data_IF_496472174260
#
_entry.id   IF_496472174260
#
_cell.length_a   1.000
_cell.length_b   1.000
_cell.length_c   1.000
_cell.angle_alpha   90.00
_cell.angle_beta   90.00
_cell.angle_gamma   90.00
#
_symmetry.space_group_name_H-M   'P 1'
#
loop_
_entity.id
_entity.type
_entity.pdbx_description
1 polymer ?
#
# COMPACT_ATOMS: atom_id res chain seq x y z
N UNK A 1 -7.78 -7.54 -10.86
CA UNK A 1 -7.22 -8.85 -10.37
C UNK A 1 -8.59 -8.88 -8.89
N UNK A 2 -9.55 -7.24 -9.17
CA UNK A 2 -10.14 -6.99 -7.88
C UNK A 2 -9.74 -7.83 -6.38
N UNK A 3 -7.92 -7.46 -6.31
CA UNK A 3 -7.47 -7.66 -4.67
C UNK A 3 -7.11 -8.86 -4.50
N UNK A 4 -8.04 -10.08 -5.50
CA UNK A 4 -7.54 -11.41 -5.25
C UNK A 4 -6.21 -11.72 -4.74
N UNK A 5 -5.92 -12.48 -3.83
CA UNK A 5 -3.93 -12.67 -3.72
C UNK A 5 -3.71 -13.69 -4.49
N UNK A 6 -4.83 -14.66 -5.46
CA UNK A 6 -4.25 -16.09 -6.19
C UNK A 6 -4.03 -15.14 -7.50
N UNK A 7 -5.43 -14.48 -7.69
CA UNK A 7 -5.18 -13.94 -9.39
C UNK A 7 -3.80 -12.97 -9.77
N UNK A 8 -3.73 -12.03 -8.44
CA UNK A 8 -2.20 -11.24 -8.01
C UNK A 8 -0.82 -12.07 -8.42
N UNK A 9 -1.20 -13.34 -7.60
CA UNK A 9 0.33 -14.01 -7.79
C UNK A 9 0.41 -14.82 -9.39
N UNK A 10 -0.77 -15.24 -9.48
CA UNK A 10 -0.72 -15.52 -10.93
C UNK A 10 -0.40 -14.82 -12.52
N UNK A 11 -1.10 -13.39 -12.27
CA UNK A 11 -0.33 -11.97 -12.94
C UNK A 11 1.26 -11.84 -12.93
N UNK A 12 1.56 -11.75 -11.54
CA UNK A 12 2.92 -11.70 -11.42
C UNK A 12 3.92 -12.72 -11.67
N UNK A 13 3.36 -13.78 -11.68
CA UNK A 13 4.27 -15.57 -12.47
C UNK A 13 4.67 -14.86 -13.70
N UNK A 14 3.04 -14.89 -14.17
CA UNK A 14 2.92 -14.76 -15.97
C UNK A 14 3.91 -13.37 -16.46
N UNK A 15 4.45 -12.24 -15.59
CA UNK A 15 4.99 -10.90 -15.93
C UNK A 15 6.26 -11.81 -16.08
N UNK A 16 6.67 -12.33 -14.79
CA UNK A 16 8.31 -12.82 -14.79
C UNK A 16 8.39 -13.84 -15.78
N UNK A 17 7.45 -14.59 -16.11
CA UNK A 17 7.36 -15.65 -17.64
C UNK A 17 8.15 -14.70 -18.83
N UNK A 18 7.49 -14.04 -19.02
CA UNK A 18 7.13 -12.82 -20.04
C UNK A 18 8.29 -12.44 -20.20
N UNK A 19 9.49 -12.26 -18.81
CA UNK A 19 10.56 -11.55 -18.59
C UNK A 19 10.41 -10.16 -19.17
N UNK A 20 9.51 -9.44 -18.66
CA UNK A 20 9.54 -7.74 -18.42
C UNK A 20 10.14 -7.22 -18.08
N UNK A 21 11.04 -6.29 -18.43
CA UNK A 21 11.89 -4.94 -17.94
C UNK A 21 11.66 -4.18 -17.02
N UNK A 22 10.22 -4.07 -16.33
CA UNK A 22 9.88 -3.09 -14.91
C UNK A 22 8.36 -3.93 -14.77
N UNK A 23 7.92 -3.91 -13.62
CA UNK A 23 6.37 -4.11 -13.13
C UNK A 23 5.80 -2.60 -12.29
N UNK A 24 4.62 -2.88 -12.79
CA UNK A 24 4.26 -1.09 -12.53
C UNK A 24 2.79 -1.58 -11.19
N UNK A 25 2.96 -1.19 -9.61
CA UNK A 25 2.26 -2.20 -8.90
C UNK A 25 0.94 -0.78 -8.24
N UNK A 26 -0.35 -0.69 -8.79
CA UNK A 26 -0.96 0.03 -8.43
C UNK A 26 -1.67 -0.24 -7.14
N UNK A 27 -1.47 0.75 -5.91
CA UNK A 27 -2.52 0.47 -4.79
C UNK A 27 -1.58 -0.80 -4.20
N UNK A 28 -1.26 -0.16 -2.46
CA UNK A 28 -0.54 -1.00 -1.45
C UNK A 28 -0.26 -2.76 -1.74
N UNK A 29 -1.39 -3.35 -1.78
CA UNK A 29 -1.26 -4.87 -2.14
C UNK A 29 -0.79 -5.18 -3.11
N UNK A 30 -0.84 -4.66 -4.41
CA UNK A 30 0.16 -4.93 -5.49
C UNK A 30 0.96 -5.00 -5.13
N UNK A 31 1.67 -3.62 -5.09
CA UNK A 31 3.53 -3.37 -4.71
C UNK A 31 3.72 -4.06 -4.22
N UNK A 32 3.19 -4.70 -2.32
CA UNK A 32 3.73 -5.55 -1.67
C UNK A 32 3.64 -6.64 -2.42
N UNK A 33 2.49 -7.37 -2.85
CA UNK A 33 3.21 -8.70 -3.85
C UNK A 33 4.26 -8.70 -4.65
N UNK A 34 4.20 -7.77 -5.56
CA UNK A 34 5.50 -7.31 -6.63
C UNK A 34 7.04 -6.98 -6.06
N UNK A 35 6.67 -5.98 -4.97
CA UNK A 35 8.21 -6.69 -3.95
C UNK A 35 8.47 -7.91 -3.44
N UNK A 36 7.64 -9.04 -2.85
CA UNK A 36 8.07 -9.66 -2.48
C UNK A 36 8.48 -10.78 -3.77
N UNK A 37 7.74 -10.32 -4.66
CA UNK A 37 8.43 -11.56 -6.05
C UNK A 37 9.53 -11.30 -6.57
N UNK A 38 9.62 -10.06 -6.56
CA UNK A 38 11.00 -9.39 -7.27
C UNK A 38 12.15 -9.71 -6.20
N UNK A 39 12.33 -10.01 -5.46
CA UNK A 39 13.11 -9.93 -3.79
C UNK A 39 14.04 -10.61 -4.48
N UNK A 40 15.34 -10.22 -4.49
CA UNK A 40 16.62 -10.46 -4.96
C UNK A 40 16.54 -11.06 -6.42
N UNK A 41 15.70 -10.07 -6.95
CA UNK A 41 16.10 -9.74 -8.90
C UNK A 41 16.06 -8.62 -8.92
N UNK A 42 17.04 -8.25 -10.05
CA UNK A 42 17.21 -7.17 -10.83
C UNK A 42 15.81 -6.37 -11.30
N UNK A 43 14.66 -6.71 -11.69
CA UNK A 43 13.78 -6.14 -12.04
C UNK A 43 12.81 -5.17 -11.19
N UNK A 44 13.04 -3.97 -11.80
CA UNK A 44 12.46 -2.93 -10.66
C UNK A 44 11.25 -2.95 -11.20
N UNK A 45 10.71 -2.56 -10.23
CA UNK A 45 9.27 -2.25 -9.52
C UNK A 45 9.07 -0.67 -9.80
N UNK A 46 7.92 -0.36 -9.93
CA UNK A 46 7.08 0.94 -9.82
C UNK A 46 6.01 0.93 -8.77
N UNK A 47 5.86 1.42 -7.67
CA UNK A 47 4.29 1.61 -7.11
C UNK A 47 3.42 2.72 -7.33
N UNK A 48 2.52 3.02 -7.45
CA UNK A 48 1.61 4.17 -7.95
C UNK A 48 0.46 4.04 -6.66
N UNK A 49 -0.51 5.11 -6.13
CA UNK A 49 -1.43 5.19 -5.12
C UNK A 49 -1.02 4.52 -3.86
N UNK A 50 0.16 4.36 -3.54
CA UNK A 50 0.48 3.76 -2.20
C UNK A 50 0.50 4.73 -1.08
N UNK A 51 -0.54 4.81 0.07
CA UNK A 51 -0.65 5.76 1.20
C UNK A 51 0.52 5.68 2.09
N UNK A 52 1.18 4.97 2.60
CA UNK A 52 1.78 4.83 3.39
C UNK A 52 3.03 3.83 2.91
N UNK A 53 3.86 4.16 1.72
CA UNK A 53 5.33 3.61 1.47
C UNK A 53 6.14 2.96 2.61
N UNK A 54 6.66 3.78 3.53
CA UNK A 54 7.48 3.30 4.45
C UNK A 54 6.91 2.61 5.68
N UNK A 55 5.55 2.68 6.05
CA UNK A 55 4.86 2.50 6.97
C UNK A 55 4.25 0.54 6.23
N UNK A 56 4.31 0.41 5.17
CA UNK A 56 4.04 -0.44 4.36
C UNK A 56 5.41 -1.37 4.36
N UNK A 57 6.53 -0.87 4.25
CA UNK A 57 7.56 -1.91 4.60
C UNK A 57 8.18 -2.03 2.70
N UNK A 58 7.63 -1.02 2.67
CA UNK A 58 7.92 -0.94 0.51
C UNK A 58 8.94 -0.45 0.23
N UNK A 59 9.29 0.71 1.06
CA UNK A 59 10.70 1.80 1.03
C UNK A 59 11.22 1.87 1.95
N UNK A 60 12.65 1.97 2.64
CA UNK A 60 13.13 2.31 3.75
C UNK A 60 12.89 3.76 4.26
N UNK A 61 13.33 4.45 3.24
CA UNK A 61 12.78 5.99 3.34
C UNK A 61 12.36 6.90 2.00
N UNK A 62 12.00 7.76 1.91
CA UNK A 62 11.14 8.21 0.96
C UNK A 62 12.13 8.78 0.13
N UNK A 63 13.16 9.15 0.49
CA UNK A 63 14.17 9.67 -0.44
C UNK A 63 15.32 8.79 -0.96
N UNK A 64 15.29 7.68 -0.02
CA UNK A 64 16.00 6.72 -0.32
C UNK A 64 15.35 5.03 0.13
N UNK A 65 14.84 4.44 -1.41
CA UNK A 65 14.27 3.74 -1.24
C UNK A 65 14.60 2.24 -1.27
N UNK A 66 16.45 2.02 -0.74
CA UNK A 66 17.05 1.32 -0.20
C UNK A 66 16.70 -0.43 -0.90
N UNK A 67 15.89 -0.36 -2.36
CA UNK A 67 15.82 -1.79 -3.10
C UNK A 67 15.29 -1.06 -4.53
N UNK A 68 14.98 -2.22 -5.30
CA UNK A 68 14.51 -2.32 -6.35
C UNK A 68 12.76 -1.86 -6.62
N UNK A 69 12.43 -1.05 -5.79
CA UNK A 69 11.09 -0.66 -5.80
C UNK A 69 11.33 0.94 -5.22
N UNK A 70 10.68 1.63 -6.14
CA UNK A 70 9.94 2.82 -5.75
C UNK A 70 8.54 3.67 -6.04
N UNK A 71 8.23 4.63 -6.06
CA UNK A 71 7.37 4.99 -6.67
C UNK A 71 6.59 6.58 -6.27
N UNK A 72 5.09 6.76 -6.04
CA UNK A 72 4.47 7.74 -5.78
C UNK A 72 3.77 7.41 -4.59
N UNK A 73 3.36 8.35 -3.57
CA UNK A 73 2.49 8.06 -2.65
C UNK A 73 1.36 9.26 -2.65
N UNK A 74 0.39 8.67 -2.00
CA UNK A 74 -0.84 9.51 -2.11
C UNK A 74 -1.35 9.58 -0.83
N UNK A 75 -0.33 10.01 -0.24
CA UNK A 75 -0.31 10.37 2.02
C UNK A 75 -1.78 11.11 2.04
N UNK A 76 -2.41 10.68 2.77
CA UNK A 76 -3.85 10.77 3.68
C UNK A 76 -3.25 11.84 4.70
N UNK A 77 -3.32 13.13 5.00
CA UNK A 77 -3.10 13.40 6.31
C UNK A 77 -4.60 14.04 7.49
N UNK A 78 -4.81 12.61 7.81
CA UNK A 78 -6.06 12.35 9.06
C UNK A 78 -6.22 13.41 9.60
N UNK A 79 -5.05 14.12 10.39
CA UNK A 79 -5.55 15.31 11.18
C UNK A 79 -6.07 16.56 10.73
N UNK A 80 -5.83 16.74 9.26
CA UNK A 80 -6.19 17.96 8.85
C UNK A 80 -7.33 17.52 8.02
N UNK A 81 -7.87 16.53 7.75
CA UNK A 81 -9.71 15.62 7.86
C UNK A 81 -10.12 15.81 8.98
N UNK A 82 -9.88 15.50 9.85
CA UNK A 82 -10.13 16.02 11.29
C UNK A 82 -11.18 17.32 11.07
N UNK A 83 -9.88 18.35 10.98
CA UNK A 83 -10.32 19.49 11.36
C UNK A 83 -11.11 20.08 10.53
N UNK A 84 -11.02 19.50 9.52
CA UNK A 84 -12.15 19.99 8.28
C UNK A 84 -13.56 19.48 8.37
N UNK A 85 -13.85 18.27 8.94
CA UNK A 85 -15.17 17.54 9.42
C UNK A 85 -15.53 18.82 10.59
N UNK A 86 -14.28 19.28 11.17
CA UNK A 86 -14.93 20.07 12.74
C UNK A 86 -15.27 21.56 12.35
N UNK A 87 -14.69 21.97 11.25
CA UNK A 87 -14.88 23.41 10.61
C UNK A 87 -15.97 23.57 9.80
N UNK A 88 -16.74 22.14 9.34
CA UNK A 88 -17.88 22.29 8.54
C UNK A 88 -19.28 22.18 10.00
N UNK A 89 -18.84 21.15 10.69
CA UNK A 89 -19.49 20.89 11.94
C UNK A 89 -18.45 21.09 13.12
N UNK A 90 -18.29 22.38 14.00
CA UNK A 90 -18.01 22.61 14.94
C UNK A 90 -18.34 21.37 16.49
N UNK A 91 -19.60 21.26 16.18
CA UNK A 91 -20.12 20.47 17.68
C UNK A 91 -20.36 18.59 17.15
N UNK A 92 -19.62 18.97 16.42
CA UNK A 92 -19.60 17.14 15.94
C UNK A 92 -18.77 16.35 17.13
N UNK A 93 -19.93 15.68 17.73
CA UNK A 93 -19.18 14.41 19.07
C UNK A 93 -18.87 12.92 18.53
N UNK A 94 -19.48 12.35 17.03
CA UNK A 94 -19.92 10.97 16.42
C UNK A 94 -19.58 11.12 15.40
N UNK A 95 -18.68 9.74 15.43
CA UNK A 95 -18.56 9.97 13.66
C UNK A 95 -18.41 8.48 13.42
N UNK A 96 -19.02 7.99 11.93
CA UNK A 96 -19.06 6.71 11.45
C UNK A 96 -17.73 6.69 10.62
N UNK A 97 -17.21 5.40 10.89
CA UNK A 97 -15.61 4.88 9.90
C UNK A 97 -16.27 3.56 9.87
N UNK A 98 -16.67 3.82 8.51
CA UNK A 98 -16.79 2.31 7.26
C UNK A 98 -15.15 2.17 6.81
N UNK A 99 -14.46 0.50 7.35
CA UNK A 99 -13.58 0.28 6.54
C UNK A 99 -13.60 -1.34 6.28
N UNK A 100 -12.75 -1.45 5.32
CA UNK A 100 -12.41 -3.43 5.21
C UNK A 100 -11.24 -3.71 6.31
N UNK A 101 -11.62 -4.39 7.11
CA UNK A 101 -11.10 -5.13 7.88
C UNK A 101 -9.59 -6.08 7.35
N UNK A 102 -10.01 -6.32 6.45
CA UNK A 102 -9.33 -7.28 5.29
C UNK A 102 -7.93 -6.80 5.04
N UNK A 103 -8.05 -5.32 4.50
CA UNK A 103 -7.50 -4.30 3.89
C UNK A 103 -6.52 -3.29 4.77
N UNK A 104 -6.88 -3.70 5.81
CA UNK A 104 -6.01 -3.13 6.97
C UNK A 104 -5.04 -4.03 7.17
N UNK A 105 -5.51 -5.46 7.22
CA UNK A 105 -4.45 -6.24 8.01
C UNK A 105 -3.42 -6.77 6.88
N UNK A 106 -3.45 -6.57 5.92
CA UNK A 106 -2.52 -6.56 4.95
C UNK A 106 -1.58 -5.64 4.94
N UNK A 107 -1.88 -4.28 4.94
CA UNK A 107 -1.36 -3.35 4.75
C UNK A 107 -0.72 -3.10 6.28
N UNK A 108 -0.55 -3.75 7.56
CA UNK A 108 0.21 -3.51 8.57
C UNK A 108 0.34 -4.85 8.94
N UNK A 109 0.95 -6.09 8.81
CA UNK A 109 1.32 -7.05 9.90
C UNK A 109 1.62 -7.23 10.53
N UNK A 110 1.85 -6.09 11.31
CA UNK A 110 2.46 -5.86 12.55
C UNK A 110 1.55 -5.57 13.95
N UNK A 111 0.04 -4.90 13.38
CA UNK A 111 -0.68 -4.62 14.14
C UNK A 111 -1.71 -5.74 15.07
N UNK A 112 -0.78 -6.56 15.75
CA UNK A 112 -1.84 -7.28 16.64
C UNK A 112 -1.48 -6.82 17.75
N UNK A 113 -3.20 -5.95 18.13
CA UNK A 113 -3.49 -5.78 19.65
C UNK A 113 -4.11 -4.04 19.41
N UNK A 114 -5.01 -4.04 19.52
CA UNK A 114 -6.63 -3.06 19.60
C UNK A 114 -7.44 -3.76 19.63
N UNK A 115 -7.69 -4.51 21.02
CA UNK A 115 -8.65 -5.06 21.31
C UNK A 115 -9.06 -4.28 22.79
N UNK A 116 -10.29 -3.55 22.49
CA UNK A 116 -10.95 -2.32 22.87
C UNK A 116 -12.03 -1.96 22.71
#
# INVERSE_FOLDING_TARGET
CNADANVMEQIISDFQADNVDLMVGVATPVAMRMQSATEGTDTPVVFSAVSDPVGSGLVEDLDAPGANITGTSDYLDTASIMKLIQAVNPDVKKIGLLYDIGFFYNSHPGSQGLSG
#
